data_IF_240309634978
#
_entry.id   IF_240309634978
#
_cell.length_a   1.000
_cell.length_b   1.000
_cell.length_c   1.000
_cell.angle_alpha   90.00
_cell.angle_beta   90.00
_cell.angle_gamma   90.00
#
_symmetry.space_group_name_H-M   'P 1'
#
loop_
_entity.id
_entity.type
_entity.pdbx_description
1 polymer ?
#
# COMPACT_ATOMS: atom_id res chain seq x y z
N UNK A 1 -42.15 -87.91 3.89
CA UNK A 1 -41.62 -87.72 2.90
C UNK A 1 -41.25 -86.13 2.94
N UNK A 2 -40.41 -85.86 3.84
CA UNK A 2 -39.46 -84.23 4.00
C UNK A 2 -38.11 -84.63 3.76
N UNK A 3 -38.06 -83.34 3.18
CA UNK A 3 -37.10 -82.52 3.05
C UNK A 3 -36.15 -81.64 3.62
N UNK A 4 -35.27 -81.60 4.52
CA UNK A 4 -34.32 -80.84 5.09
C UNK A 4 -33.59 -80.26 4.50
N UNK A 5 -33.46 -78.93 4.25
CA UNK A 5 -32.01 -78.12 3.66
C UNK A 5 -31.77 -77.66 4.92
N UNK A 6 -30.51 -77.90 4.80
CA UNK A 6 -29.50 -77.86 5.60
C UNK A 6 -29.03 -76.11 4.98
N UNK A 7 -28.85 -75.23 5.36
CA UNK A 7 -28.50 -73.95 5.09
C UNK A 7 -27.03 -73.40 5.63
N UNK A 8 -25.82 -72.94 5.10
CA UNK A 8 -24.75 -72.95 5.81
C UNK A 8 -24.90 -71.46 6.01
N UNK A 9 -24.80 -70.77 7.13
CA UNK A 9 -24.60 -69.33 6.87
C UNK A 9 -23.05 -68.86 7.26
N UNK A 10 -22.30 -68.63 6.22
CA UNK A 10 -21.53 -68.59 6.11
C UNK A 10 -20.97 -66.97 6.88
N UNK A 11 -20.70 -66.88 7.96
CA UNK A 11 -19.88 -65.33 8.41
C UNK A 11 -18.35 -65.18 8.12
N UNK A 12 -19.32 -63.89 7.24
CA UNK A 12 -17.63 -63.45 6.87
C UNK A 12 -17.27 -62.13 7.53
N UNK A 13 -16.05 -62.58 8.53
CA UNK A 13 -15.37 -61.23 9.08
C UNK A 13 -14.92 -60.34 8.50
N UNK A 14 -15.12 -59.52 8.25
CA UNK A 14 -14.73 -57.95 7.74
C UNK A 14 -13.26 -57.19 8.49
N UNK A 15 -12.40 -57.75 8.20
CA UNK A 15 -11.19 -56.84 9.11
C UNK A 15 -11.21 -55.67 8.65
N UNK A 16 -11.63 -54.90 8.73
CA UNK A 16 -11.75 -53.18 8.73
C UNK A 16 -10.37 -52.79 8.98
N UNK A 17 -9.26 -52.83 8.11
CA UNK A 17 -8.11 -52.23 8.68
C UNK A 17 -8.28 -50.52 7.87
N UNK A 18 -8.13 -50.11 9.31
CA UNK A 18 -7.94 -48.14 9.44
C UNK A 18 -6.95 -48.19 9.40
N UNK A 19 -6.19 -48.09 8.06
CA UNK A 19 -5.15 -46.99 7.99
C UNK A 19 -4.88 -45.85 8.14
N UNK A 20 -4.47 -44.98 9.04
CA UNK A 20 -4.29 -44.11 9.86
C UNK A 20 -3.44 -43.25 8.75
N UNK A 21 -3.85 -42.66 8.07
CA UNK A 21 -3.81 -41.79 6.99
C UNK A 21 -3.49 -40.17 8.48
N UNK A 22 -2.29 -40.63 8.76
CA UNK A 22 -1.50 -39.12 9.56
C UNK A 22 -1.00 -38.27 8.34
N UNK A 23 -1.84 -37.28 7.98
CA UNK A 23 -1.98 -36.09 6.90
C UNK A 23 0.01 -35.68 7.75
N UNK A 24 -0.08 -34.76 6.79
CA UNK A 24 1.31 -34.01 7.56
C UNK A 24 1.14 -33.13 8.53
N UNK A 25 1.63 -32.88 9.50
CA UNK A 25 2.00 -31.81 10.56
C UNK A 25 1.91 -30.57 9.93
N UNK A 26 0.87 -29.65 9.88
CA UNK A 26 1.09 -28.33 9.27
C UNK A 26 1.84 -28.19 10.77
N UNK A 27 2.96 -27.16 10.90
CA UNK A 27 2.99 -26.91 12.26
C UNK A 27 2.54 -25.47 12.10
N UNK A 28 1.85 -25.31 13.65
CA UNK A 28 1.51 -23.88 13.49
C UNK A 28 2.32 -22.84 13.33
N UNK A 29 2.41 -22.07 11.85
CA UNK A 29 2.63 -20.65 11.83
C UNK A 29 3.07 -20.08 13.47
N UNK A 30 4.01 -19.85 13.41
CA UNK A 30 4.17 -18.83 14.79
C UNK A 30 3.44 -17.90 14.50
N UNK A 31 2.22 -17.09 15.28
CA UNK A 31 1.29 -16.37 15.34
C UNK A 31 1.65 -14.84 16.07
N UNK A 32 3.13 -14.67 15.95
CA UNK A 32 3.55 -13.27 16.36
C UNK A 32 3.94 -12.57 14.41
N UNK A 33 3.42 -11.73 14.50
CA UNK A 33 3.41 -11.03 13.12
C UNK A 33 4.94 -10.45 12.93
N UNK A 34 5.90 -10.73 11.61
CA UNK A 34 6.92 -10.50 11.74
C UNK A 34 7.25 -9.22 12.22
N UNK A 35 8.06 -8.52 12.77
CA UNK A 35 8.47 -7.16 13.61
C UNK A 35 8.48 -6.22 12.44
N UNK A 36 7.67 -5.34 12.66
CA UNK A 36 7.44 -4.39 11.77
C UNK A 36 8.60 -3.74 11.10
N UNK A 37 8.27 -2.93 10.36
CA UNK A 37 9.84 -2.26 9.68
C UNK A 37 10.59 -1.49 10.35
N UNK A 38 11.66 -1.04 10.46
CA UNK A 38 12.26 -0.35 11.66
C UNK A 38 12.70 0.82 10.81
N UNK A 39 13.42 0.93 9.50
CA UNK A 39 13.56 2.18 8.27
C UNK A 39 12.69 2.09 7.06
N UNK A 40 12.79 2.93 6.61
CA UNK A 40 11.81 2.92 5.03
C UNK A 40 12.79 4.58 4.35
N UNK A 41 12.48 3.77 2.39
CA UNK A 41 13.03 5.19 1.80
C UNK A 41 11.98 5.53 0.94
N UNK A 42 11.69 6.44 -0.18
CA UNK A 42 11.02 6.51 -0.92
C UNK A 42 11.93 7.16 -1.99
N UNK A 43 11.45 6.80 -2.80
CA UNK A 43 12.88 7.22 -4.34
C UNK A 43 11.69 6.77 -5.73
N UNK A 44 12.10 8.00 -6.46
CA UNK A 44 11.17 7.97 -8.12
C UNK A 44 12.35 8.35 -8.99
N UNK A 45 13.69 8.08 -8.69
CA UNK A 45 14.85 7.91 -9.40
C UNK A 45 14.57 7.07 -10.88
N UNK A 46 15.01 7.33 -11.68
CA UNK A 46 14.82 6.54 -13.13
C UNK A 46 16.07 5.30 -12.94
N UNK A 47 17.37 5.83 -12.27
CA UNK A 47 18.88 4.93 -12.43
C UNK A 47 19.04 4.31 -11.62
N UNK A 48 18.89 3.16 -11.41
CA UNK A 48 19.71 2.17 -10.68
C UNK A 48 21.16 2.61 -9.62
N UNK A 49 21.32 2.12 -8.57
CA UNK A 49 20.77 2.22 -7.19
C UNK A 49 20.88 3.17 -6.85
N UNK A 50 19.98 3.62 -6.48
CA UNK A 50 20.46 4.76 -5.30
C UNK A 50 20.57 4.48 -4.15
N UNK A 51 21.95 4.70 -4.08
CA UNK A 51 22.71 3.54 -2.32
C UNK A 51 21.87 3.83 -1.37
N UNK A 52 21.23 4.89 -1.05
CA UNK A 52 19.79 5.10 0.26
C UNK A 52 18.74 3.89 0.18
N UNK A 53 18.74 3.11 -0.75
CA UNK A 53 17.99 1.84 -0.63
C UNK A 53 18.91 0.49 -0.39
N UNK A 54 19.39 0.06 -0.73
CA UNK A 54 20.50 -0.68 0.24
C UNK A 54 20.54 -0.57 1.64
N UNK A 55 19.78 -1.90 2.49
CA UNK A 55 19.63 -1.09 4.03
C UNK A 55 18.55 -0.55 4.82
N UNK A 56 17.62 -0.51 4.00
CA UNK A 56 16.47 -0.06 4.76
C UNK A 56 15.27 -1.25 4.26
N UNK A 57 14.89 -1.22 5.75
CA UNK A 57 13.72 -2.34 5.43
C UNK A 57 12.44 -2.22 4.31
N UNK A 58 11.98 -1.17 4.24
CA UNK A 58 10.99 -0.92 3.12
C UNK A 58 11.49 0.43 2.18
N UNK A 59 10.97 -0.10 1.21
CA UNK A 59 11.62 1.14 -0.34
C UNK A 59 10.46 1.03 -1.29
N UNK A 60 10.03 2.35 -1.17
CA UNK A 60 8.79 2.55 -2.09
C UNK A 60 8.96 2.97 -3.81
N UNK A 61 9.36 2.54 -4.36
CA UNK A 61 9.78 3.13 -5.98
C UNK A 61 9.11 3.07 -6.88
N UNK A 62 9.16 3.17 -8.12
CA UNK A 62 8.40 3.81 -9.14
C UNK A 62 8.30 2.23 -10.19
N UNK A 63 7.03 1.71 -10.27
CA UNK A 63 6.95 0.21 -10.92
C UNK A 63 8.18 -0.35 -12.17
N UNK A 64 8.29 0.31 -12.82
CA UNK A 64 9.77 -0.03 -13.61
C UNK A 64 11.07 0.19 -13.00
N UNK A 65 11.38 0.26 -11.27
CA UNK A 65 12.67 -0.38 -10.68
C UNK A 65 12.79 -1.70 -10.62
N UNK A 66 14.00 -2.04 -10.99
CA UNK A 66 14.21 -3.69 -10.54
C UNK A 66 14.30 -3.92 -9.10
N UNK A 67 13.54 -4.61 -8.44
CA UNK A 67 13.38 -4.84 -7.31
C UNK A 67 14.63 -5.72 -7.32
N UNK A 68 15.36 -5.50 -6.09
CA UNK A 68 16.61 -5.97 -5.61
C UNK A 68 16.33 -7.93 -5.35
N UNK A 69 17.06 -9.34 -5.85
CA UNK A 69 16.41 -9.98 -5.81
C UNK A 69 17.36 -10.67 -4.15
N UNK A 70 18.10 -10.40 -3.63
CA UNK A 70 18.72 -10.91 -2.78
C UNK A 70 18.91 -10.21 -1.00
N UNK A 71 18.39 -9.00 -1.17
CA UNK A 71 18.63 -7.89 -0.30
C UNK A 71 17.49 -8.24 0.82
N UNK A 72 17.28 -7.54 2.56
CA UNK A 72 16.67 -7.60 3.28
C UNK A 72 15.38 -6.34 2.60
N UNK A 73 15.68 -5.69 2.02
CA UNK A 73 14.64 -5.04 1.67
C UNK A 73 13.74 -5.46 1.20
N UNK A 74 12.43 -4.78 1.42
CA UNK A 74 11.02 -5.00 0.87
C UNK A 74 10.48 -4.05 -0.24
N UNK A 75 10.25 -4.37 -1.48
CA UNK A 75 10.26 -3.58 -2.41
C UNK A 75 8.68 -2.93 -2.73
N UNK A 76 8.17 -2.44 -2.49
CA UNK A 76 6.84 -1.53 -2.45
C UNK A 76 6.85 -1.00 -3.93
N UNK A 77 5.78 -1.41 -5.01
CA UNK A 77 5.62 -0.94 -6.55
C UNK A 77 4.75 0.54 -6.30
N UNK A 78 5.33 1.41 -6.63
CA UNK A 78 4.12 2.56 -7.15
C UNK A 78 3.01 2.18 -7.82
N UNK A 79 1.79 2.47 -7.95
CA UNK A 79 0.44 2.29 -8.03
C UNK A 79 -0.14 3.78 -7.88
N UNK A 80 -0.83 4.90 -8.86
CA UNK A 80 -1.69 5.57 -8.79
C UNK A 80 -2.97 4.88 -9.23
N UNK A 81 -3.92 5.31 -7.80
CA UNK A 81 -4.97 4.64 -7.79
C UNK A 81 -6.56 5.60 -8.37
N UNK A 82 -6.20 6.58 -8.01
CA UNK A 82 -6.64 7.72 -8.22
C UNK A 82 -6.41 8.35 -8.92
N UNK A 83 -5.66 8.51 -9.94
CA UNK A 83 -5.07 9.20 -11.08
C UNK A 83 -4.67 8.14 -11.87
N UNK A 84 -5.07 9.03 -13.40
CA UNK A 84 -4.52 8.20 -14.29
C UNK A 84 -3.53 9.47 -15.28
N UNK A 85 -2.21 9.24 -15.23
CA UNK A 85 -1.16 9.66 -16.05
C UNK A 85 -1.23 9.39 -17.66
N UNK A 86 -1.38 10.21 -18.42
CA UNK A 86 -1.88 9.71 -19.87
C UNK A 86 -0.36 9.22 -20.24
N UNK A 87 0.67 9.52 -20.26
CA UNK A 87 1.77 8.85 -20.10
C UNK A 87 2.50 7.55 -19.61
N UNK A 88 1.18 6.99 -18.76
CA UNK A 88 1.74 5.71 -18.46
C UNK A 88 1.27 4.37 -18.88
N UNK A 89 1.47 3.40 -18.83
CA UNK A 89 1.21 2.03 -19.70
C UNK A 89 -0.75 1.79 -19.27
N UNK A 90 -0.94 1.71 -17.70
CA UNK A 90 -2.29 2.08 -17.90
C UNK A 90 -3.48 2.63 -18.62
N UNK A 91 -2.50 4.00 -18.94
CA UNK A 91 -3.77 4.96 -19.82
C UNK A 91 -3.48 4.11 -20.89
N UNK A 92 -2.19 3.59 -21.31
CA UNK A 92 -2.30 2.79 -23.02
C UNK A 92 -3.18 2.06 -23.00
N UNK A 93 -2.96 0.91 -21.98
CA UNK A 93 -3.96 -0.33 -21.83
C UNK A 93 -5.59 0.08 -21.82
N UNK A 94 -6.18 1.46 -21.12
CA UNK A 94 -7.64 2.05 -21.19
C UNK A 94 -7.77 2.19 -22.48
N UNK A 95 -6.97 3.15 -23.20
CA UNK A 95 -7.01 3.96 -24.32
C UNK A 95 -7.39 2.73 -25.49
N UNK A 96 -7.02 1.28 -25.33
CA UNK A 96 -7.44 0.35 -26.45
C UNK A 96 -9.21 0.03 -26.13
N UNK A 97 -9.53 0.33 -24.99
CA UNK A 97 -10.70 -0.19 -24.53
C UNK A 97 -11.90 0.67 -25.21
N UNK A 98 -12.89 0.05 -24.99
CA UNK A 98 -13.87 0.99 -25.77
C UNK A 98 -13.81 2.10 -24.73
N UNK A 99 -14.56 3.46 -25.37
CA UNK A 99 -14.59 4.73 -25.06
C UNK A 99 -13.36 5.29 -23.85
N UNK A 100 -12.17 4.52 -24.49
CA UNK A 100 -10.75 5.09 -24.00
C UNK A 100 -10.76 5.67 -22.35
N UNK A 101 -9.92 6.58 -22.37
CA UNK A 101 -9.80 7.44 -20.90
C UNK A 101 -10.81 7.85 -20.68
N UNK A 102 -11.38 8.66 -21.50
CA UNK A 102 -12.68 9.01 -21.11
C UNK A 102 -13.80 8.28 -20.07
N UNK A 103 -13.54 6.99 -20.64
CA UNK A 103 -14.84 6.02 -19.84
C UNK A 103 -14.63 5.90 -18.30
N UNK A 104 -13.46 6.13 -17.87
CA UNK A 104 -13.18 5.92 -16.39
C UNK A 104 -12.44 7.24 -15.92
N UNK A 105 -12.58 8.48 -16.13
CA UNK A 105 -12.89 9.57 -16.03
C UNK A 105 -13.30 10.45 -15.34
N UNK A 106 -13.36 10.96 -13.93
CA UNK A 106 -13.93 11.57 -13.63
C UNK A 106 -14.04 13.31 -13.61
N UNK A 107 -12.83 13.28 -13.94
CA UNK A 107 -12.07 14.75 -14.11
C UNK A 107 -10.84 15.01 -14.27
N UNK A 108 -10.55 16.57 -14.57
CA UNK A 108 -8.79 16.59 -14.92
C UNK A 108 -7.86 17.29 -13.50
N UNK A 109 -7.02 17.12 -13.24
CA UNK A 109 -5.93 17.11 -12.21
C UNK A 109 -5.16 17.71 -13.34
N UNK A 110 -5.02 19.66 -13.64
CA UNK A 110 -4.75 20.56 -14.51
C UNK A 110 -2.94 20.87 -13.74
N UNK A 111 -3.01 20.41 -12.14
CA UNK A 111 -1.17 20.41 -11.77
C UNK A 111 -0.69 19.26 -12.26
N UNK A 112 -1.09 18.58 -11.96
CA UNK A 112 -0.45 17.17 -12.21
C UNK A 112 -0.94 16.71 -14.13
N UNK A 113 -1.45 17.44 -14.72
CA UNK A 113 -1.84 17.22 -15.79
C UNK A 113 -2.27 15.39 -16.05
N UNK A 114 -2.93 15.05 -15.31
CA UNK A 114 -3.56 13.75 -15.21
C UNK A 114 -4.98 13.74 -15.07
N UNK A 115 -5.74 12.48 -15.34
CA UNK A 115 -7.11 12.59 -14.94
C UNK A 115 -7.84 11.99 -13.78
N UNK A 116 -8.61 12.60 -13.20
CA UNK A 116 -9.08 11.70 -11.71
C UNK A 116 -9.83 10.73 -12.17
N UNK A 117 -9.41 9.53 -11.65
CA UNK A 117 -9.83 8.39 -11.81
C UNK A 117 -11.39 7.56 -11.02
N UNK A 118 -12.05 7.04 -12.14
CA UNK A 118 -13.40 6.31 -11.77
C UNK A 118 -13.15 5.09 -11.23
N UNK A 119 -12.82 5.01 -10.01
CA UNK A 119 -12.32 3.23 -9.72
C UNK A 119 -14.08 2.16 -9.96
N UNK A 120 -15.32 2.79 -9.92
CA UNK A 120 -15.99 2.47 -10.22
C UNK A 120 -16.02 1.30 -11.30
N UNK A 121 -15.34 1.99 -12.43
CA UNK A 121 -15.15 1.56 -13.75
C UNK A 121 -14.61 0.49 -13.83
N UNK A 122 -15.29 -1.03 -14.28
CA UNK A 122 -14.81 -2.52 -14.04
C UNK A 122 -13.08 -2.58 -15.25
N UNK A 123 -13.43 -1.30 -16.32
CA UNK A 123 -12.00 -1.43 -16.87
C UNK A 123 -10.53 -0.55 -16.35
N UNK A 124 -11.08 0.04 -15.46
CA UNK A 124 -10.15 0.77 -15.01
C UNK A 124 -9.41 -0.29 -13.41
N UNK A 125 -10.60 -0.97 -12.73
CA UNK A 125 -9.88 -1.88 -11.90
C UNK A 125 -9.27 -3.01 -12.39
N UNK A 126 -9.88 -3.39 -13.24
CA UNK A 126 -8.70 -4.54 -14.57
C UNK A 126 -7.78 -4.49 -14.94
N UNK A 127 -7.39 -2.79 -14.57
CA UNK A 127 -5.75 -2.03 -15.43
C UNK A 127 -4.86 -2.37 -14.29
N UNK A 128 -5.61 -1.60 -13.23
CA UNK A 128 -4.87 -2.23 -11.97
C UNK A 128 -4.52 -3.03 -11.35
N UNK A 129 -5.31 -4.30 -11.42
CA UNK A 129 -5.17 -5.63 -10.67
C UNK A 129 -4.33 -6.48 -11.99
N UNK A 130 -3.94 -5.70 -13.26
CA UNK A 130 -3.10 -6.39 -14.24
C UNK A 130 -1.77 -5.59 -13.81
N UNK A 131 -1.59 -4.68 -13.49
CA UNK A 131 -0.46 -4.14 -13.24
C UNK A 131 0.07 -4.80 -12.01
N UNK A 132 -0.61 -4.92 -10.87
CA UNK A 132 -0.43 -5.43 -9.68
C UNK A 132 -0.13 -7.28 -9.81
N UNK A 133 -0.17 -7.68 -10.68
CA UNK A 133 -0.16 -8.91 -11.04
C UNK A 133 1.27 -8.92 -11.79
N UNK A 134 1.54 -8.11 -12.60
CA UNK A 134 3.22 -7.69 -13.50
C UNK A 134 3.89 -7.80 -12.56
N UNK A 135 3.82 -6.39 -11.35
CA UNK A 135 4.98 -6.40 -10.17
C UNK A 135 5.12 -7.12 -9.45
N UNK A 136 4.08 -8.09 -8.63
CA UNK A 136 4.22 -9.05 -8.10
C UNK A 136 4.87 -10.23 -9.15
N UNK A 137 4.97 -10.84 -9.73
CA UNK A 137 6.17 -11.36 -10.83
C UNK A 137 7.50 -10.98 -11.21
N UNK A 138 7.42 -9.57 -10.71
CA UNK A 138 8.75 -9.12 -10.99
C UNK A 138 9.84 -9.22 -9.90
N UNK A 139 9.00 -9.50 -8.66
CA UNK A 139 9.17 -9.47 -7.27
C UNK A 139 9.23 -8.39 -6.33
N UNK A 140 8.52 -7.69 -6.53
CA UNK A 140 7.60 -6.56 -5.31
C UNK A 140 7.32 -7.75 -4.51
N UNK A 141 7.47 -7.45 -3.35
CA UNK A 141 7.09 -7.97 -2.08
C UNK A 141 5.70 -7.08 -1.99
N UNK A 142 5.27 -5.69 -1.92
CA UNK A 142 4.50 -4.50 -1.71
C UNK A 142 3.81 -3.90 -3.16
N UNK A 143 2.88 -3.17 -2.40
CA UNK A 143 1.91 -2.54 -3.73
C UNK A 143 2.38 -0.98 -2.59
N UNK A 144 2.39 0.27 -3.25
CA UNK A 144 1.81 1.97 -2.59
C UNK A 144 0.94 2.26 -3.50
N UNK A 145 -0.21 1.88 -2.71
CA UNK A 145 -1.46 2.89 -3.83
C UNK A 145 -1.72 4.23 -3.26
N UNK A 146 -1.38 5.19 -4.46
CA UNK A 146 -0.77 6.63 -4.76
C UNK A 146 -2.42 7.40 -4.79
N UNK A 147 -2.67 8.72 -4.58
CA UNK A 147 -3.52 9.24 -5.12
C UNK A 147 -5.21 8.96 -4.83
N UNK A 148 -5.06 8.55 -3.64
CA UNK A 148 -6.68 8.01 -2.78
C UNK A 148 -7.09 9.80 -2.81
N UNK A 149 -7.05 10.53 -2.27
CA UNK A 149 -7.42 12.01 -1.96
C UNK A 149 -8.17 12.58 -3.09
N UNK A 150 -7.39 12.25 -4.40
CA UNK A 150 -8.10 12.80 -6.04
C UNK A 150 -10.05 12.63 -5.97
N UNK A 151 -10.42 11.58 -6.03
CA UNK A 151 -11.41 10.97 -6.05
C UNK A 151 -12.23 10.83 -5.14
N UNK A 152 -11.78 11.29 -3.54
CA UNK A 152 -12.04 11.27 -2.59
C UNK A 152 -12.85 13.12 -2.81
N UNK A 153 -11.70 13.94 -2.73
CA UNK A 153 -12.29 15.07 -3.16
C UNK A 153 -13.17 15.87 -4.04
N UNK A 154 -13.01 14.68 -5.51
CA UNK A 154 -13.83 14.96 -6.24
C UNK A 154 -15.38 14.49 -5.63
N UNK A 155 -15.31 13.32 -5.01
CA UNK A 155 -16.78 13.19 -4.15
C UNK A 155 -17.04 13.88 -3.39
N UNK A 156 -16.02 15.26 -2.20
CA UNK A 156 -16.66 16.20 -1.84
C UNK A 156 -17.73 17.19 -2.55
N UNK A 157 -16.63 17.51 -3.32
CA UNK A 157 -17.86 18.57 -4.72
C UNK A 157 -18.90 17.45 -5.58
N UNK A 158 -18.81 16.64 -5.57
CA UNK A 158 -19.69 15.86 -6.19
C UNK A 158 -20.66 15.35 -5.37
N UNK A 159 -21.67 15.48 -4.27
CA UNK A 159 -22.16 14.78 -3.07
C UNK A 159 -22.50 13.49 -3.49
N UNK A 160 -23.74 13.34 -4.84
CA UNK A 160 -24.12 12.04 -4.93
C UNK A 160 -23.16 10.78 -5.84
N UNK A 161 -22.60 11.23 -5.84
CA UNK A 161 -21.02 10.26 -5.91
C UNK A 161 -20.35 10.14 -5.11
N UNK A 162 -20.02 10.54 -4.06
CA UNK A 162 -19.19 10.05 -2.84
C UNK A 162 -19.53 8.93 -2.53
N UNK A 163 -20.74 8.50 -2.07
CA UNK A 163 -20.55 7.18 -1.25
C UNK A 163 -20.03 5.88 -2.09
N UNK A 164 -20.29 5.94 -3.56
CA UNK A 164 -20.27 5.19 -4.64
C UNK A 164 -18.82 5.24 -4.90
N UNK A 165 -18.04 5.93 -4.66
CA UNK A 165 -16.70 6.15 -5.20
C UNK A 165 -15.96 5.62 -3.78
N UNK A 166 -16.24 6.13 -2.70
CA UNK A 166 -15.64 5.24 -1.14
C UNK A 166 -15.97 4.14 -1.24
N UNK A 167 -17.03 3.31 -1.41
CA UNK A 167 -17.39 1.83 -1.61
C UNK A 167 -16.60 1.25 -2.34
N UNK A 168 -16.56 1.43 -3.37
CA UNK A 168 -15.33 1.05 -5.20
C UNK A 168 -14.11 0.69 -4.58
N UNK A 169 -13.77 2.30 -3.43
CA UNK A 169 -12.21 2.08 -3.48
C UNK A 169 -11.50 1.10 -1.96
N UNK A 170 -12.90 1.37 -1.22
CA UNK A 170 -12.86 -0.18 -0.33
C UNK A 170 -12.77 -1.51 -0.62
N UNK A 171 -13.85 -1.64 -1.34
CA UNK A 171 -13.93 -3.18 -2.46
C UNK A 171 -13.03 -3.54 -3.39
N UNK A 172 -12.24 -2.80 -3.98
CA UNK A 172 -10.80 -2.35 -4.37
C UNK A 172 -9.75 -3.17 -3.81
N UNK A 173 -9.28 -2.48 -2.86
CA UNK A 173 -8.29 -2.64 -1.73
C UNK A 173 -8.92 -3.65 -1.00
N UNK A 174 -9.83 -4.17 -0.40
CA UNK A 174 -10.31 -5.34 -0.01
C UNK A 174 -9.83 -6.41 -1.15
N UNK A 175 -10.23 -6.80 -2.60
CA UNK A 175 -10.24 -7.77 -3.28
C UNK A 175 -9.03 -7.57 -3.90
N UNK A 176 -7.86 -6.68 -3.21
CA UNK A 176 -6.43 -7.06 -3.58
C UNK A 176 -6.12 -7.47 -2.15
N UNK A 177 -6.18 -7.31 -1.33
CA UNK A 177 -5.63 -8.34 -0.19
C UNK A 177 -6.35 -9.41 -0.53
N UNK A 178 -7.25 -9.85 0.17
CA UNK A 178 -8.08 -11.31 -0.35
C UNK A 178 -7.19 -11.96 -1.58
N UNK A 179 -7.00 -11.43 -3.07
CA UNK A 179 -6.20 -12.02 -3.75
C UNK A 179 -4.39 -12.30 -3.84
N UNK A 180 -4.38 -11.45 -2.77
CA UNK A 180 -2.32 -11.46 -2.51
C UNK A 180 -2.60 -10.83 -1.07
N UNK A 181 -2.41 -12.24 -0.71
CA UNK A 181 -2.89 -12.39 0.83
C UNK A 181 -1.39 -12.28 1.56
N UNK A 182 -0.27 -12.36 1.27
CA UNK A 182 0.98 -11.82 1.60
C UNK A 182 1.64 -10.98 0.95
N UNK A 183 0.81 -10.24 0.10
CA UNK A 183 1.64 -8.89 -0.12
C UNK A 183 1.46 -7.39 0.58
N UNK A 184 2.19 -6.68 1.05
CA UNK A 184 1.99 -5.67 1.57
C UNK A 184 1.71 -4.99 0.87
N UNK A 185 0.40 -3.96 1.44
CA UNK A 185 -0.23 -2.96 1.00
C UNK A 185 -0.25 -1.39 1.55
N UNK A 186 0.63 -0.59 1.02
CA UNK A 186 0.68 0.87 1.94
C UNK A 186 -0.21 1.47 1.02
N UNK A 187 -1.02 2.68 1.36
CA UNK A 187 -1.94 3.92 0.70
C UNK A 187 -1.06 5.13 0.78
N UNK A 188 -0.99 5.99 0.34
CA UNK A 188 -0.39 6.76 0.61
C UNK A 188 -1.75 8.46 1.13
N UNK A 189 -2.00 8.72 1.70
CA UNK A 189 -3.01 9.41 2.74
C UNK A 189 -4.27 8.71 2.61
N UNK A 190 -5.25 9.54 2.48
CA UNK A 190 -6.37 9.00 1.96
C UNK A 190 -7.49 8.70 3.65
N UNK A 191 -6.30 9.60 4.20
CA UNK A 191 -6.97 9.38 5.98
C UNK A 191 -8.73 9.66 5.89
N UNK A 192 -9.28 10.15 5.57
CA UNK A 192 -11.11 10.04 5.79
C UNK A 192 -11.27 8.80 5.32
N UNK A 193 -10.96 7.87 4.98
CA UNK A 193 -11.11 6.37 4.40
C UNK A 193 -10.05 5.62 5.14
N UNK A 194 -9.15 5.77 5.60
CA UNK A 194 -8.11 4.81 6.23
C UNK A 194 -8.77 3.96 7.45
N UNK A 195 -9.99 4.33 8.36
CA UNK A 195 -10.37 3.83 9.28
C UNK A 195 -11.01 2.14 8.87
N UNK A 196 -11.62 2.76 7.72
CA UNK A 196 -12.28 1.72 6.89
C UNK A 196 -11.50 0.36 6.41
N UNK A 197 -10.42 0.87 5.91
CA UNK A 197 -9.35 0.46 5.13
C UNK A 197 -8.08 -0.31 5.93
N UNK A 198 -8.00 0.14 7.02
CA UNK A 198 -7.07 -0.40 8.17
C UNK A 198 -6.97 -1.73 8.17
N UNK A 199 -8.24 -2.76 8.07
CA UNK A 199 -7.93 -4.14 8.43
C UNK A 199 -7.80 -4.68 7.05
N UNK A 200 -7.44 -3.96 6.03
CA UNK A 200 -6.71 -4.52 4.74
C UNK A 200 -5.08 -3.94 4.02
N UNK A 201 -4.49 -3.16 5.16
CA UNK A 201 -3.70 -2.45 4.69
C UNK A 201 -2.75 -2.70 6.00
N UNK A 202 -0.92 -2.90 5.00
CA UNK A 202 -0.01 -2.80 6.15
C UNK A 202 0.30 -1.44 6.98
N UNK A 203 -0.05 -0.18 5.78
CA UNK A 203 0.39 0.79 6.11
C UNK A 203 -0.37 2.05 5.75
N UNK A 204 0.39 2.81 6.32
CA UNK A 204 -0.19 4.59 5.33
C UNK A 204 1.06 4.88 5.48
N UNK A 205 1.54 5.91 4.03
CA UNK A 205 2.15 7.37 4.47
C UNK A 205 1.21 8.48 4.44
N UNK A 206 2.22 8.89 5.53
CA UNK A 206 1.63 10.28 5.71
C UNK A 206 2.51 11.40 5.07
N UNK A 207 2.58 11.74 3.91
CA UNK A 207 3.25 12.97 2.94
C UNK A 207 2.78 14.13 3.62
N UNK A 208 3.64 15.03 3.47
CA UNK A 208 3.42 16.46 4.23
C UNK A 208 3.25 16.28 5.76
N UNK A 209 4.12 15.24 6.65
CA UNK A 209 3.34 15.31 7.69
C UNK A 209 4.58 16.43 8.74
N UNK A 210 5.55 16.82 8.88
CA UNK A 210 6.06 18.14 9.26
C UNK A 210 6.42 19.44 8.20
N UNK A 211 6.77 18.72 7.17
CA UNK A 211 7.66 20.22 6.01
C UNK A 211 6.98 19.40 4.82
N UNK A 212 6.84 20.51 3.95
CA UNK A 212 6.54 20.35 2.81
C UNK A 212 7.35 21.28 1.58
N UNK A 213 7.20 20.69 0.23
CA UNK A 213 7.66 21.99 -0.52
C UNK A 213 6.71 22.96 -0.99
N UNK A 214 6.67 24.12 -0.71
CA UNK A 214 6.23 25.27 -1.48
C UNK A 214 6.31 25.67 -2.89
N UNK A 215 5.49 25.16 -3.68
CA UNK A 215 5.55 25.11 -5.13
C UNK A 215 6.00 26.32 -5.98
N UNK A 216 4.97 27.13 -5.38
CA UNK A 216 4.59 29.18 -5.24
C UNK A 216 5.90 29.48 -5.01
N UNK A 217 6.61 29.86 -3.66
CA UNK A 217 7.19 30.46 -2.89
C UNK A 217 9.13 29.03 -3.42
N UNK A 218 9.05 28.66 -4.34
CA UNK A 218 9.91 27.57 -4.40
C UNK A 218 10.58 27.31 -3.28
N UNK A 219 10.63 27.09 -2.35
CA UNK A 219 10.90 26.65 -1.04
C UNK A 219 10.34 25.50 0.07
N UNK A 220 11.40 24.99 0.90
CA UNK A 220 10.82 24.18 2.04
C UNK A 220 9.95 24.85 2.90
N UNK A 221 8.88 24.39 3.85
CA UNK A 221 7.96 25.69 4.85
C UNK A 221 7.85 24.24 5.36
N UNK A 222 7.20 24.46 7.10
CA UNK A 222 6.62 23.85 8.14
C UNK A 222 5.14 23.35 7.89
N UNK A 223 3.97 22.69 8.17
CA UNK A 223 3.22 22.18 8.03
C UNK A 223 2.31 22.62 9.16
N UNK A 224 1.38 23.76 8.85
CA UNK A 224 0.51 23.71 10.18
C UNK A 224 0.09 23.03 10.96
N UNK A 225 0.27 23.09 12.12
CA UNK A 225 -0.65 22.39 13.53
C UNK A 225 -1.95 21.91 13.31
N UNK A 226 -2.61 22.76 13.11
CA UNK A 226 -4.40 22.16 12.28
C UNK A 226 -4.62 21.53 11.42
N UNK A 227 -3.36 21.31 10.36
CA UNK A 227 -3.26 20.43 9.07
C UNK A 227 -3.16 19.02 9.87
N UNK A 228 -2.13 18.62 10.59
CA UNK A 228 -2.14 17.68 11.23
C UNK A 228 -3.20 16.76 12.11
N UNK A 229 -3.55 17.66 12.97
CA UNK A 229 -4.58 16.95 14.02
C UNK A 229 -5.51 16.16 13.42
N UNK A 230 -6.34 16.61 11.77
CA UNK A 230 -7.35 15.97 11.80
C UNK A 230 -6.84 14.39 11.07
N UNK A 231 -5.82 14.78 10.69
CA UNK A 231 -5.09 13.46 9.77
C UNK A 231 -4.60 11.97 11.44
N UNK A 232 -4.07 12.76 12.17
CA UNK A 232 -3.92 12.38 13.69
C UNK A 232 -5.20 11.74 14.27
N UNK A 233 -5.94 12.10 14.14
CA UNK A 233 -7.32 11.37 14.83
C UNK A 233 -7.84 10.47 13.62
N UNK A 234 -7.81 10.49 12.28
CA UNK A 234 -7.85 9.10 11.92
C UNK A 234 -6.84 8.38 11.42
N UNK A 235 -6.07 8.38 11.83
CA UNK A 235 -4.66 7.30 12.34
C UNK A 235 -5.34 6.83 13.37
N UNK A 236 -5.40 7.37 14.08
CA UNK A 236 -5.48 7.09 16.40
C UNK A 236 -6.56 6.15 15.61
N UNK A 237 -7.66 6.48 14.98
CA UNK A 237 -9.13 5.53 14.77
C UNK A 237 -8.43 4.27 14.01
N UNK A 238 -7.65 4.54 12.87
CA UNK A 238 -7.47 3.16 12.00
C UNK A 238 -6.85 2.18 13.13
N UNK A 239 -6.09 2.98 13.87
CA UNK A 239 -5.08 1.89 14.88
C UNK A 239 -6.00 1.15 15.63
N UNK A 240 -7.37 1.20 16.17
CA UNK A 240 -8.27 0.54 16.64
C UNK A 240 -8.86 -0.83 16.11
N UNK A 241 -8.57 -0.48 14.65
CA UNK A 241 -8.97 -1.77 13.92
C UNK A 241 -8.08 -2.21 13.01
N UNK A 242 -6.56 -1.90 13.35
CA UNK A 242 -5.38 -2.49 12.71
C UNK A 242 -4.05 -1.63 13.85
N UNK A 243 -4.12 -2.23 14.93
CA UNK A 243 -2.51 -1.95 16.11
C UNK A 243 -1.45 -2.07 15.60
N UNK A 244 -1.15 -2.88 14.30
CA UNK A 244 -0.48 -3.03 13.74
C UNK A 244 0.24 -2.47 12.30
N UNK A 245 -0.62 -1.25 12.50
CA UNK A 245 -0.98 -0.74 11.36
C UNK A 245 0.67 0.68 11.27
N UNK A 246 1.41 0.38 10.31
CA UNK A 246 2.69 0.93 9.95
C UNK A 246 2.32 2.49 9.76
N UNK A 247 2.69 3.40 10.16
CA UNK A 247 2.77 4.96 9.70
C UNK A 247 3.77 5.26 9.22
N UNK A 248 3.83 5.74 8.11
CA UNK A 248 5.08 5.99 7.74
C UNK A 248 5.17 7.83 7.41
N UNK A 249 6.11 8.36 7.99
CA UNK A 249 5.98 10.02 7.78
C UNK A 249 7.14 10.42 6.60
N UNK A 250 6.46 11.18 5.78
CA UNK A 250 7.20 11.27 4.51
C UNK A 250 7.53 13.12 4.54
N UNK A 251 8.46 13.78 4.64
CA UNK A 251 8.65 15.21 5.14
C UNK A 251 9.65 15.85 3.62
N UNK A 252 9.90 16.83 3.32
CA UNK A 252 10.70 17.37 2.79
C UNK A 252 11.73 18.14 2.82
N UNK A 253 12.58 18.45 2.23
CA UNK A 253 13.46 19.26 3.13
C UNK A 253 14.50 19.62 2.10
N UNK A 254 15.58 20.54 2.28
CA UNK A 254 16.57 20.99 1.52
C UNK A 254 18.22 20.54 1.67
N UNK A 255 18.21 19.35 0.52
CA UNK A 255 19.70 18.43 0.50
C UNK A 255 20.68 19.15 1.06
N UNK A 256 20.92 20.29 0.65
CA UNK A 256 22.23 21.33 0.99
C UNK A 256 22.30 22.01 2.08
N UNK A 257 21.02 22.46 2.75
CA UNK A 257 21.05 22.97 4.10
C UNK A 257 19.49 22.51 4.62
N UNK A 258 19.61 21.47 5.44
CA UNK A 258 18.63 20.66 5.36
C UNK A 258 18.33 21.65 7.34
N UNK A 259 17.15 21.76 7.10
CA UNK A 259 16.68 22.88 8.25
C UNK A 259 15.49 21.98 8.95
N UNK A 260 14.76 21.34 8.26
CA UNK A 260 13.69 21.17 9.24
C UNK A 260 13.52 18.97 9.27
N UNK A 261 14.69 18.91 9.01
CA UNK A 261 14.44 17.29 8.82
C UNK A 261 14.44 16.94 10.53
N UNK A 262 15.51 17.51 11.38
CA UNK A 262 15.84 17.56 12.95
C UNK A 262 14.40 17.61 13.72
N UNK A 263 13.71 18.53 13.30
CA UNK A 263 12.66 19.02 14.22
C UNK A 263 11.50 17.96 13.46
N UNK A 264 11.30 17.82 12.54
CA UNK A 264 10.63 16.48 11.70
C UNK A 264 10.29 15.44 11.98
N UNK A 265 11.92 15.08 12.56
CA UNK A 265 11.84 13.60 13.09
C UNK A 265 11.64 13.72 14.25
N UNK A 266 12.06 14.60 15.13
CA UNK A 266 11.27 14.80 17.01
C UNK A 266 9.94 14.27 16.47
N UNK A 267 8.89 14.68 15.68
CA UNK A 267 7.62 15.31 15.79
C UNK A 267 7.23 13.62 15.30
N UNK A 268 7.45 13.13 14.08
CA UNK A 268 7.50 12.21 13.90
C UNK A 268 7.79 10.94 15.13
N UNK A 269 9.03 11.23 15.77
CA UNK A 269 9.17 10.02 16.86
C UNK A 269 8.01 10.01 18.17
N UNK A 270 7.73 11.16 18.31
CA UNK A 270 5.91 11.44 19.08
C UNK A 270 5.65 10.84 18.83
N UNK A 271 4.72 10.85 17.78
CA UNK A 271 3.48 9.97 17.14
C UNK A 271 3.86 8.41 16.94
N UNK A 272 5.34 7.70 17.25
CA UNK A 272 5.47 7.00 16.78
C UNK A 272 5.29 6.10 15.33
N UNK A 273 5.82 7.42 14.63
CA UNK A 273 6.22 7.10 13.09
C UNK A 273 6.91 6.84 12.88
N UNK A 274 7.94 5.85 11.31
CA UNK A 274 8.82 5.79 10.80
C UNK A 274 8.84 7.31 9.98
N UNK A 275 10.25 8.04 9.86
CA UNK A 275 10.07 8.99 8.88
C UNK A 275 11.37 9.01 8.27
N UNK A 276 11.25 9.68 7.42
CA UNK A 276 12.20 9.51 5.81
C UNK A 276 11.95 11.57 5.28
N UNK A 277 13.02 11.66 5.42
CA UNK A 277 12.96 13.09 4.46
C UNK A 277 13.84 12.72 3.28
N UNK A 278 13.12 13.91 1.77
CA UNK A 278 13.72 13.66 1.04
C UNK A 278 13.59 15.25 0.51
N UNK A 279 14.33 14.98 -1.26
CA UNK A 279 13.58 16.20 -2.00
C UNK A 279 12.36 16.40 -2.65
N UNK A 280 11.77 17.32 -3.02
CA UNK A 280 10.66 17.51 -3.55
C UNK A 280 10.61 16.77 -4.89
N UNK A 281 11.21 15.87 -5.13
CA UNK A 281 11.55 15.08 -6.54
C UNK A 281 11.52 14.15 -6.08
N UNK A 282 11.55 13.66 -4.81
CA UNK A 282 11.81 11.84 -4.46
C UNK A 282 13.23 11.54 -5.27
N UNK A 283 14.24 12.18 -5.55
CA UNK A 283 15.43 11.65 -5.98
C UNK A 283 16.75 11.69 -5.10
N UNK A 284 16.55 12.43 -3.88
CA UNK A 284 17.74 12.24 -3.24
C UNK A 284 16.83 12.35 -1.58
N UNK A 285 17.61 11.62 -0.90
CA UNK A 285 17.53 11.43 0.44
C UNK A 285 18.25 12.75 1.14
N UNK A 286 17.56 13.06 2.24
CA UNK A 286 18.10 14.08 2.85
C UNK A 286 18.42 13.62 4.34
N UNK A 287 19.99 14.24 4.70
CA UNK A 287 20.84 13.63 6.03
C UNK A 287 19.45 14.01 6.84
N UNK A 288 19.46 13.23 8.15
CA UNK A 288 18.40 13.44 9.20
C UNK A 288 18.79 12.43 10.35
N UNK A 289 18.33 12.71 11.29
CA UNK A 289 19.21 11.54 13.07
C UNK A 289 19.13 10.25 12.16
N UNK A 290 20.52 9.83 13.18
CA UNK A 290 21.01 8.58 12.88
C UNK A 290 19.67 7.47 13.39
N UNK A 291 19.43 6.20 12.87
CA UNK A 291 19.19 5.28 13.61
C UNK A 291 18.84 5.25 15.08
N UNK A 292 18.32 5.26 15.85
CA UNK A 292 18.57 4.97 17.27
C UNK A 292 18.31 6.49 18.03
N UNK A 293 18.52 7.71 17.28
CA UNK A 293 18.62 9.09 17.80
C UNK A 293 17.47 9.07 18.56
N UNK A 294 17.91 9.66 19.57
CA UNK A 294 16.58 9.91 20.97
C UNK A 294 16.03 11.41 20.92
N UNK A 295 16.43 12.10 20.53
CA UNK A 295 15.71 13.44 20.46
C UNK A 295 16.32 14.74 21.58
N UNK A 296 17.31 14.46 22.12
CA UNK A 296 17.87 15.18 22.79
C UNK A 296 18.50 16.64 22.15
#
# INVERSE_FOLDING_TARGET
>A
MSHDRFVFLFVAIFVLFLASCRGPTVSPISSVPPPGPRSYAVYYGEKSPAPALSGVDWAIVQDNYPPGKNGRTLYFAYISMGEIDPGTRIAKDISRSPGGLESVTLGKNLFWNSRIADIRKKSFRQALLMQIKRDTKRGFGGIFLDTLDSPLEYGRTHPRQAAGIRRAMESFIETVHASYPTLYIVVNRGFGLLPELAPFVSGVLYEDFCSRYDEVGKHYVTVPAGEREKFLRDISRARTHNPGLVVLALDYDDPRRPALSYPCARMARKEKFLHYVSDWTLTRSVPGPPLGWTGE
#
